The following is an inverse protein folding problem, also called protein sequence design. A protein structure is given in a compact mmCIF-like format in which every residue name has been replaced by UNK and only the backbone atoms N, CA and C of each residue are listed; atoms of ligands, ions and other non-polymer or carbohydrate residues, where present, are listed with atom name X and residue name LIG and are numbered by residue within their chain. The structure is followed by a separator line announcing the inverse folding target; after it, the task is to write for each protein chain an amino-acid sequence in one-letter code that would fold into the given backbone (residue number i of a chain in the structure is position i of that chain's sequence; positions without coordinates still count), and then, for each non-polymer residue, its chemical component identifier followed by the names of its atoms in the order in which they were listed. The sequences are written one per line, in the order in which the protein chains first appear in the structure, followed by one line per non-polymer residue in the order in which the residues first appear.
data_IF_102999547340
#
_entry.id   IF_102999547340
#
_cell.length_a   1.000
_cell.length_b   1.000
_cell.length_c   1.000
_cell.angle_alpha   90.00
_cell.angle_beta   90.00
_cell.angle_gamma   90.00
#
_symmetry.space_group_name_H-M   'P 1'
#
loop_
_entity.id
_entity.type
_entity.pdbx_description
1 polymer ?
#
# COMPACT_ATOMS: atom_id res chain seq x y z
N UNK A 1 3.59 -11.27 -13.25
CA UNK A 1 5.29 -11.32 -13.99
C UNK A 1 4.83 -9.99 -14.42
N UNK A 2 5.85 -9.03 -15.04
CA UNK A 2 5.54 -7.82 -15.45
C UNK A 2 5.50 -7.96 -17.05
N UNK A 3 4.87 -7.27 -17.98
CA UNK A 3 5.15 -7.43 -19.27
C UNK A 3 6.04 -7.51 -20.46
N UNK A 4 7.37 -6.68 -20.14
CA UNK A 4 8.14 -6.81 -20.35
C UNK A 4 9.05 -8.67 -20.21
N UNK A 5 9.16 -8.67 -19.15
CA UNK A 5 9.15 -10.23 -18.84
C UNK A 5 8.32 -11.47 -19.78
N UNK A 6 7.29 -11.41 -19.52
CA UNK A 6 6.56 -12.30 -20.33
C UNK A 6 6.72 -12.64 -21.83
N UNK A 7 6.63 -11.14 -22.32
CA UNK A 7 7.13 -11.13 -24.04
C UNK A 7 8.58 -11.81 -24.31
N UNK A 8 9.40 -11.72 -23.10
CA UNK A 8 11.40 -12.04 -23.74
C UNK A 8 11.43 -12.08 -24.93
N UNK A 9 12.30 -10.75 -25.34
CA UNK A 9 12.49 -10.60 -26.95
C UNK A 9 13.80 -11.50 -26.58
N UNK A 10 13.80 -12.36 -27.98
CA UNK A 10 15.17 -13.17 -28.31
C UNK A 10 16.37 -12.11 -28.31
N UNK A 11 17.39 -11.76 -27.67
CA UNK A 11 18.85 -10.83 -27.58
C UNK A 11 19.38 -9.97 -26.69
N UNK A 12 17.58 -10.01 -25.89
CA UNK A 12 17.61 -9.21 -24.46
C UNK A 12 17.56 -9.43 -23.64
N UNK A 13 17.67 -8.77 -22.39
CA UNK A 13 17.58 -9.26 -20.78
C UNK A 13 16.06 -8.56 -20.38
N UNK A 14 15.27 -8.99 -20.31
CA UNK A 14 14.04 -8.21 -19.97
C UNK A 14 14.08 -7.62 -18.39
N UNK A 15 14.89 -8.52 -17.72
CA UNK A 15 15.04 -8.47 -16.31
C UNK A 15 16.01 -7.27 -15.85
N UNK A 16 14.80 -6.10 -14.63
CA UNK A 16 15.57 -4.93 -13.99
C UNK A 16 14.80 -4.66 -13.28
N UNK A 17 15.44 -3.59 -12.26
CA UNK A 17 14.59 -2.92 -11.08
C UNK A 17 13.31 -2.40 -11.34
N UNK A 18 12.86 -2.00 -12.75
CA UNK A 18 11.68 -1.60 -12.83
C UNK A 18 10.36 -3.18 -13.56
N UNK A 19 11.47 -4.32 -13.31
CA UNK A 19 9.80 -5.41 -13.25
C UNK A 19 10.33 -5.70 -11.48
N UNK A 20 10.81 -5.16 -10.59
CA UNK A 20 10.40 -5.98 -9.39
C UNK A 20 9.99 -4.79 -9.09
N UNK A 21 9.77 -3.21 -9.49
CA UNK A 21 8.76 -2.35 -9.35
C UNK A 21 6.93 -3.00 -9.80
N UNK A 22 7.26 -3.25 -10.65
CA UNK A 22 5.79 -3.85 -11.09
C UNK A 22 5.34 -4.61 -10.58
N UNK A 23 6.36 -6.02 -10.18
CA UNK A 23 6.04 -6.53 -9.17
C UNK A 23 5.53 -6.15 -7.66
N UNK A 24 6.31 -5.14 -7.50
CA UNK A 24 5.78 -4.65 -5.99
C UNK A 24 4.28 -3.67 -6.07
N UNK A 25 3.92 -3.27 -7.83
CA UNK A 25 2.26 -2.85 -7.60
C UNK A 25 1.36 -3.95 -7.61
N UNK A 26 1.61 -4.80 -7.96
CA UNK A 26 0.97 -6.15 -7.81
C UNK A 26 0.45 -6.58 -6.26
N UNK A 27 1.76 -6.30 -5.43
CA UNK A 27 1.82 -6.76 -4.29
C UNK A 27 0.69 -5.59 -3.59
N UNK A 28 1.38 -4.39 -3.83
CA UNK A 28 0.27 -3.04 -3.59
C UNK A 28 -1.49 -3.33 -3.35
N UNK A 29 -2.08 -3.54 -4.69
CA UNK A 29 -2.98 -4.41 -5.17
C UNK A 29 -3.69 -5.33 -4.48
N UNK A 30 -2.52 -6.53 -3.87
CA UNK A 30 -3.61 -7.23 -3.52
C UNK A 30 -3.66 -6.66 -2.13
N UNK A 31 -3.01 -5.70 -0.98
CA UNK A 31 -2.94 -5.37 0.05
C UNK A 31 -4.39 -4.41 0.63
N UNK A 32 -4.53 -3.84 -0.77
CA UNK A 32 -5.55 -2.67 -1.08
C UNK A 32 -6.69 -3.10 -1.22
N UNK A 33 -6.68 -4.05 -2.10
CA UNK A 33 -8.33 -5.14 -2.42
C UNK A 33 -8.13 -6.37 -1.92
N UNK A 34 -7.51 -6.83 -0.79
CA UNK A 34 -7.35 -8.00 -0.61
C UNK A 34 -7.77 -9.39 -1.15
N UNK A 35 -7.18 -9.61 -2.96
CA UNK A 35 -7.52 -10.07 -3.77
C UNK A 35 -6.82 -10.34 -4.37
N UNK A 36 -6.31 -11.73 -4.73
CA UNK A 36 -4.93 -11.90 -5.78
C UNK A 36 -5.37 -11.23 -6.99
N UNK A 37 -4.44 -10.44 -8.11
CA UNK A 37 -4.38 -10.33 -8.90
C UNK A 37 -4.97 -11.17 -10.16
N UNK A 38 -6.12 -10.62 -10.69
CA UNK A 38 -6.44 -11.68 -11.74
C UNK A 38 -7.54 -12.61 -11.40
N UNK A 39 -8.43 -12.22 -10.47
CA UNK A 39 -8.45 -13.78 -9.52
C UNK A 39 -10.02 -13.99 -10.73
N UNK A 40 -10.29 -13.78 -11.74
CA UNK A 40 -11.54 -13.88 -12.49
C UNK A 40 -10.75 -14.79 -13.31
N UNK A 41 -9.79 -15.35 -13.46
CA UNK A 41 -9.40 -15.67 -14.95
C UNK A 41 -8.78 -17.26 -14.03
N UNK A 42 -9.58 -17.84 -15.12
CA UNK A 42 -9.48 -19.61 -14.49
C UNK A 42 -8.12 -20.50 -15.34
N UNK A 43 -7.27 -19.46 -16.14
CA UNK A 43 -6.33 -20.26 -16.81
C UNK A 43 -4.90 -19.22 -16.78
N UNK A 44 -3.64 -19.83 -16.39
CA UNK A 44 -2.48 -19.11 -16.38
C UNK A 44 -1.95 -18.54 -17.57
N UNK A 45 -2.18 -19.15 -18.60
CA UNK A 45 -1.76 -18.47 -20.08
C UNK A 45 -2.71 -17.73 -20.67
N UNK A 46 -3.66 -17.69 -20.22
CA UNK A 46 -4.79 -16.33 -20.65
C UNK A 46 -4.20 -15.07 -20.06
N UNK A 47 -3.91 -15.26 -18.91
CA UNK A 47 -3.42 -14.26 -18.06
C UNK A 47 -2.02 -13.79 -18.73
N UNK A 48 -1.01 -14.57 -18.52
CA UNK A 48 0.15 -14.38 -19.64
C UNK A 48 0.08 -13.28 -20.96
N UNK A 49 -0.55 -14.02 -22.08
CA UNK A 49 -1.34 -13.38 -23.01
C UNK A 49 -1.59 -12.40 -23.14
N UNK A 50 -2.51 -11.97 -22.22
CA UNK A 50 -2.88 -10.54 -21.83
C UNK A 50 -2.36 -9.68 -21.44
N UNK A 51 -1.71 -10.32 -20.12
CA UNK A 51 -0.86 -8.72 -19.81
C UNK A 51 0.62 -8.63 -20.58
N UNK A 52 0.78 -9.48 -21.41
CA UNK A 52 2.25 -9.31 -22.00
C UNK A 52 1.89 -8.75 -23.54
N UNK A 53 0.88 -9.11 -24.03
CA UNK A 53 0.42 -8.40 -25.91
C UNK A 53 -0.82 -7.80 -25.32
N UNK A 54 -2.17 -7.36 -24.61
CA UNK A 54 -3.25 -6.84 -24.68
C UNK A 54 -3.27 -5.60 -23.95
N UNK A 55 -1.72 -5.37 -23.16
CA UNK A 55 -1.79 -4.62 -22.33
C UNK A 55 -2.80 -4.56 -20.73
N UNK A 56 -3.29 -5.66 -20.45
CA UNK A 56 -4.12 -6.01 -19.49
C UNK A 56 -3.64 -5.64 -17.88
N UNK A 57 -4.29 -5.27 -17.00
CA UNK A 57 -3.78 -4.31 -15.73
C UNK A 57 -4.91 -5.14 -14.70
N UNK A 58 -4.36 -4.98 -13.52
CA UNK A 58 -5.39 -5.50 -12.31
C UNK A 58 -6.45 -4.37 -12.19
N UNK A 59 -7.27 -5.03 -12.06
CA UNK A 59 -9.02 -4.07 -12.01
C UNK A 59 -9.02 -3.11 -10.49
N UNK A 60 -8.57 -1.58 -10.62
CA UNK A 60 -8.12 -1.14 -9.73
C UNK A 60 -9.88 -0.75 -9.41
N UNK A 61 -10.86 -1.15 -10.18
CA UNK A 61 -12.31 -1.09 -9.25
C UNK A 61 -12.11 -1.77 -8.21
N UNK A 62 -11.78 -2.85 -7.60
CA UNK A 62 -11.60 -3.89 -6.48
C UNK A 62 -10.58 -3.28 -5.30
N UNK A 63 -10.31 -2.00 -5.51
CA UNK A 63 -9.40 -1.05 -4.53
C UNK A 63 -10.26 -0.79 -3.22
N UNK A 64 -9.83 -0.90 -2.24
CA UNK A 64 -10.76 -1.13 -1.11
C UNK A 64 -11.30 1.07 -1.36
N UNK A 65 -12.85 1.38 -0.91
CA UNK A 65 -12.97 2.87 -1.07
C UNK A 65 -12.38 3.52 -0.31
N UNK A 66 -11.63 3.15 1.15
CA UNK A 66 -10.89 4.24 2.27
C UNK A 66 -9.36 4.11 1.29
N UNK A 67 -9.15 3.28 0.61
CA UNK A 67 -7.64 3.60 0.33
C UNK A 67 -7.71 5.04 -0.08
N UNK A 68 -6.43 5.24 0.33
CA UNK A 68 -5.99 7.14 0.03
C UNK A 68 -5.26 7.25 -1.17
N UNK A 69 -5.72 8.13 -1.82
CA UNK A 69 -5.94 8.37 -3.59
C UNK A 69 -4.27 8.55 -4.27
N UNK A 70 -3.63 8.86 -3.19
CA UNK A 70 -2.29 9.18 -3.70
C UNK A 70 -1.68 7.95 -3.43
N UNK A 71 -2.32 7.02 -2.56
CA UNK A 71 -1.60 5.58 -2.53
C UNK A 71 -2.42 4.53 -3.80
N UNK A 72 -3.30 5.12 -4.27
CA UNK A 72 -3.80 4.21 -5.53
C UNK A 72 -3.01 4.73 -6.81
N UNK A 73 -2.47 6.22 -6.71
CA UNK A 73 -2.18 6.85 -7.91
C UNK A 73 -0.46 5.90 -8.09
N UNK A 74 0.08 5.72 -6.64
CA UNK A 74 1.28 5.32 -6.73
C UNK A 74 1.21 3.40 -7.10
N UNK A 75 0.49 3.07 -7.05
CA UNK A 75 -0.13 1.66 -7.54
C UNK A 75 -0.42 1.86 -8.75
N UNK A 76 -0.57 2.47 -9.53
CA UNK A 76 -0.68 2.86 -11.15
C UNK A 76 -0.13 3.25 -11.46
N UNK A 77 0.68 3.67 -10.73
CA UNK A 77 2.45 4.48 -11.59
C UNK A 77 3.35 3.19 -11.26
N UNK A 78 3.18 2.49 -10.26
CA UNK A 78 4.14 1.49 -10.46
C UNK A 78 4.05 -0.31 -11.43
N UNK A 79 2.30 -0.32 -11.75
CA UNK A 79 1.74 -1.23 -12.91
C UNK A 79 2.12 -0.76 -14.05
N UNK A 80 2.74 0.86 -14.40
CA UNK A 80 2.66 1.03 -15.87
C UNK A 80 3.06 0.11 -16.87
N UNK A 81 2.16 -0.25 -17.88
CA UNK A 81 2.89 -1.12 -19.41
C UNK A 81 4.52 -0.76 -19.55
N UNK A 82 4.72 0.14 -19.60
CA UNK A 82 5.90 0.75 -19.77
C UNK A 82 6.86 1.25 -18.68
N UNK A 83 7.92 0.07 -18.98
CA UNK A 83 8.82 0.02 -17.53
C UNK A 83 9.36 0.95 -17.52
N UNK A 84 9.98 2.38 -18.33
CA UNK A 84 10.77 3.43 -18.39
C UNK A 84 9.61 5.11 -17.37
N UNK A 85 8.20 4.20 -17.54
CA UNK A 85 7.15 5.53 -16.74
C UNK A 85 6.99 4.75 -15.16
N UNK A 86 7.39 3.78 -14.98
CA UNK A 86 7.69 3.19 -13.28
C UNK A 86 8.66 3.66 -12.61
N UNK A 87 8.14 4.28 -11.33
CA UNK A 87 8.79 5.33 -9.90
C UNK A 87 9.83 4.19 -10.12
N UNK A 88 11.24 4.61 -9.63
CA UNK A 88 11.97 3.93 -8.77
C UNK A 88 12.12 4.02 -7.59
N UNK A 89 12.44 2.72 -6.55
CA UNK A 89 12.33 2.21 -5.56
C UNK A 89 12.52 3.30 -4.17
N UNK A 90 13.47 4.61 -4.90
CA UNK A 90 13.98 5.78 -4.36
C UNK A 90 12.00 6.13 -4.07
N UNK A 91 11.71 6.81 -5.25
CA UNK A 91 10.77 7.66 -5.44
C UNK A 91 9.71 7.33 -4.66
N UNK A 92 9.03 5.79 -4.84
CA UNK A 92 8.13 5.04 -4.28
C UNK A 92 7.93 4.98 -2.48
N UNK A 93 9.59 4.87 -2.18
CA UNK A 93 9.97 5.40 -0.72
C UNK A 93 9.46 6.71 0.03
N UNK A 94 9.79 7.82 -0.68
CA UNK A 94 9.37 9.42 -0.67
C UNK A 94 7.95 9.39 -0.73
N UNK A 95 7.15 8.50 -1.44
CA UNK A 95 5.93 8.72 -1.63
C UNK A 95 5.32 8.17 -0.36
N UNK A 96 5.90 6.72 -0.22
CA UNK A 96 4.57 6.45 0.61
C UNK A 96 5.17 7.14 2.07
N UNK A 97 6.30 7.91 2.55
CA UNK A 97 6.11 8.60 3.65
C UNK A 97 5.28 9.74 3.65
N UNK A 98 5.53 10.30 2.35
CA UNK A 98 4.43 11.25 2.39
C UNK A 98 2.96 11.04 2.77
N UNK A 99 2.39 9.84 2.25
CA UNK A 99 1.31 9.00 2.37
C UNK A 99 1.15 8.96 4.33
N UNK A 100 2.16 8.35 4.22
CA UNK A 100 1.98 7.57 6.14
C UNK A 100 1.72 9.40 7.10
N UNK A 101 2.31 10.75 6.47
CA UNK A 101 2.67 11.67 7.36
C UNK A 101 0.84 12.39 6.82
N UNK A 102 0.62 12.67 5.91
CA UNK A 102 -0.79 12.82 5.88
C UNK A 102 -2.29 12.12 6.04
N UNK A 103 -1.84 10.67 6.61
CA UNK A 103 -2.95 10.06 7.14
C UNK A 103 -3.22 10.23 9.02
N UNK A 104 -4.17 10.42 8.75
CA UNK A 104 -4.82 10.60 10.46
C UNK A 104 -4.20 9.56 11.65
N UNK A 105 -3.84 9.71 12.43
CA UNK A 105 -3.21 9.18 12.89
C UNK A 105 -4.13 8.16 14.29
N UNK A 106 -4.06 6.63 13.82
CA UNK A 106 -4.87 5.94 14.28
C UNK A 106 -5.27 5.93 15.68
N UNK A 107 -5.89 6.99 16.11
CA UNK A 107 -6.53 6.80 18.03
C UNK A 107 -7.17 5.28 18.07
N UNK A 108 -6.07 4.67 18.67
CA UNK A 108 -6.49 3.33 19.12
C UNK A 108 -7.29 3.76 20.33
N UNK A 109 -8.59 2.90 20.10
CA UNK A 109 -9.45 3.75 21.36
C UNK A 109 -8.05 3.30 22.50
N UNK A 110 -8.01 3.91 23.55
CA UNK A 110 -7.31 4.16 24.18
C UNK A 110 -8.03 3.25 25.82
N UNK A 111 -7.26 2.01 25.51
CA UNK A 111 -7.86 0.79 26.10
C UNK A 111 -7.64 2.13 27.66
N UNK A 112 -8.62 2.06 28.59
CA UNK A 112 -8.15 2.24 29.85
C UNK A 112 -7.02 1.41 31.06
N UNK A 113 -6.33 1.88 31.11
CA UNK A 113 -4.88 0.93 31.24
C UNK A 113 -5.44 0.22 32.54
N UNK A 114 -5.49 -1.47 32.50
CA UNK A 114 -5.96 -1.80 33.56
C UNK A 114 -5.20 -1.79 34.83
N UNK A 115 -5.71 -1.10 35.78
CA UNK A 115 -5.03 -0.60 37.13
C UNK A 115 -5.25 -1.90 37.91
N UNK A 116 -3.89 -2.52 37.63
CA UNK A 116 -3.94 -3.89 38.60
C UNK A 116 -2.54 -3.19 39.24
N UNK A 117 -2.63 -3.08 40.62
CA UNK A 117 -2.14 -3.00 41.54
C UNK A 117 -1.55 -1.07 41.66
N UNK A 118 -2.29 -0.30 41.02
CA UNK A 118 -2.35 0.90 41.67
C UNK A 118 -2.63 1.44 43.48
N UNK A 119 -2.15 1.91 44.32
CA UNK A 119 -2.46 2.34 45.46
C UNK A 119 -3.16 3.37 45.13
N UNK A 120 -3.83 3.72 46.26
CA UNK A 120 -4.92 4.91 46.29
C UNK A 120 -4.59 5.99 45.96
N UNK A 121 -3.23 6.28 46.44
CA UNK A 121 -2.41 7.66 45.86
C UNK A 121 -2.10 7.79 44.17
N UNK A 122 -1.77 6.77 43.85
CA UNK A 122 -1.31 6.84 42.11
C UNK A 122 -2.85 7.19 41.09
N UNK A 123 -3.69 6.45 41.81
CA UNK A 123 -5.53 6.55 41.35
C UNK A 123 -5.48 8.47 41.39
N UNK A 124 -5.40 9.17 42.65
CA UNK A 124 -5.24 10.26 42.72
C UNK A 124 -4.21 11.32 41.62
N UNK A 125 -2.98 11.50 41.53
CA UNK A 125 -1.94 11.55 40.63
C UNK A 125 -2.96 11.72 39.21
N UNK A 126 -3.41 10.38 38.66
CA UNK A 126 -3.79 10.43 37.14
C UNK A 126 -5.31 11.22 37.21
N UNK A 127 -5.91 11.26 37.87
CA UNK A 127 -7.19 11.90 37.89
C UNK A 127 -6.95 13.54 37.85
N UNK A 128 -5.96 13.73 38.62
CA UNK A 128 -5.37 15.06 38.79
C UNK A 128 -4.47 15.61 37.21
N UNK A 129 -4.11 14.68 36.88
CA UNK A 129 -3.31 15.24 35.56
C UNK A 129 -4.45 15.06 34.28
N UNK A 130 -5.69 14.29 34.46
CA UNK A 130 -6.69 14.80 33.50
C UNK A 130 -7.54 16.12 33.04
N UNK A 131 -6.92 16.65 34.77
CA UNK A 131 -7.81 17.59 34.61
C UNK A 131 -7.01 18.94 34.24
N UNK A 132 -5.77 19.02 33.82
CA UNK A 132 -5.04 20.32 34.04
C UNK A 132 -4.36 20.99 32.62
N UNK A 133 -5.45 20.25 31.94
CA UNK A 133 -4.43 21.28 30.40
C UNK A 133 -6.09 21.41 29.34
N UNK A 134 -6.99 22.25 30.14
CA UNK A 134 -8.14 22.79 29.48
C UNK A 134 -8.53 24.43 30.10
N UNK A 135 -7.67 25.04 30.30
CA UNK A 135 -7.43 26.90 30.94
C UNK A 135 -6.49 27.25 30.69
N UNK A 136 -6.68 28.53 29.99
CA UNK A 136 -5.69 30.11 30.10
C UNK A 136 -4.99 29.88 28.45
N UNK A 137 -5.54 31.05 27.93
CA UNK A 137 -6.00 31.50 26.94
C UNK A 137 -6.00 31.14 25.22
#
# INVERSE_FOLDING_TARGET
MAPEIIQMKKGSNPYSNMSDVYAYGNVLYELTSRTLPYADFEQDYQIMYKVGCEKLTVDLTKIRSDTPESLKKLLKDCIDYERDKRPEFKKILADLDAIIQSLPRIHRSMSEPILINLTEDDIILSIFHSRGSNAED
#
